data_IF_175152698293
#
_entry.id   IF_175152698293
#
_cell.length_a   1.000
_cell.length_b   1.000
_cell.length_c   1.000
_cell.angle_alpha   90.00
_cell.angle_beta   90.00
_cell.angle_gamma   90.00
#
_symmetry.space_group_name_H-M   'P 1'
#
loop_
_entity.id
_entity.type
_entity.pdbx_description
1 polymer ?
#
# COMPACT_ATOMS: atom_id res chain seq x y z
N UNK A 1 -12.71 16.29 21.36
CA UNK A 1 -11.42 15.08 22.41
C UNK A 1 -9.75 14.86 21.32
N UNK A 2 -9.22 15.56 22.22
CA UNK A 2 -7.79 15.15 21.21
C UNK A 2 -7.25 13.95 20.59
N UNK A 3 -7.51 12.59 20.83
CA UNK A 3 -7.47 11.68 20.19
C UNK A 3 -8.07 11.24 18.91
N UNK A 4 -9.37 11.45 18.92
CA UNK A 4 -10.15 11.38 17.58
C UNK A 4 -9.70 12.64 16.21
N UNK A 5 -9.02 13.57 17.31
CA UNK A 5 -8.88 14.85 16.05
C UNK A 5 -7.47 14.14 15.48
N UNK A 6 -6.49 12.97 16.85
CA UNK A 6 -5.24 12.56 16.12
C UNK A 6 -5.49 11.30 15.17
N UNK A 7 -6.58 10.52 15.21
CA UNK A 7 -6.33 9.80 14.52
C UNK A 7 -7.41 10.08 12.93
N UNK A 8 -8.29 10.70 12.92
CA UNK A 8 -8.43 11.30 11.82
C UNK A 8 -7.71 12.27 11.19
N UNK A 9 -6.95 13.03 11.26
CA UNK A 9 -5.97 13.86 11.18
C UNK A 9 -4.95 12.81 10.00
N UNK A 10 -4.59 11.49 10.91
CA UNK A 10 -3.27 10.69 10.99
C UNK A 10 -3.69 10.21 9.23
N UNK A 11 -5.55 9.60 8.96
CA UNK A 11 -5.76 8.75 8.27
C UNK A 11 -5.63 10.04 7.08
N UNK A 12 -6.04 11.68 7.20
CA UNK A 12 -6.24 12.10 6.26
C UNK A 12 -4.79 12.57 5.64
N UNK A 13 -3.89 12.08 6.67
CA UNK A 13 -2.71 12.87 6.04
C UNK A 13 -2.05 11.66 4.69
N UNK A 14 -2.42 10.06 5.56
CA UNK A 14 -2.42 9.33 4.87
C UNK A 14 -2.96 9.06 3.07
N UNK A 15 -4.37 8.97 3.34
CA UNK A 15 -5.67 9.38 2.12
C UNK A 15 -4.47 10.46 1.09
N UNK A 16 -4.41 11.80 2.00
CA UNK A 16 -3.50 12.54 0.52
C UNK A 16 -2.47 11.81 0.13
N UNK A 17 -1.86 11.69 0.90
CA UNK A 17 -0.09 10.84 -0.23
C UNK A 17 -0.73 10.17 -1.07
N UNK A 18 -1.50 9.09 -0.46
CA UNK A 18 -2.34 8.28 -1.52
C UNK A 18 -2.62 8.79 -2.65
N UNK A 19 -3.38 9.52 -2.60
CA UNK A 19 -4.25 10.12 -3.86
C UNK A 19 -3.16 11.21 -4.54
N UNK A 20 -1.56 11.61 -4.16
CA UNK A 20 -0.85 12.27 -4.93
C UNK A 20 -0.40 11.09 -5.26
N UNK A 21 0.35 9.96 -4.75
CA UNK A 21 0.68 8.47 -5.71
C UNK A 21 0.20 8.27 -6.83
N UNK A 22 -1.07 7.82 -6.34
CA UNK A 22 -2.32 7.64 -7.37
C UNK A 22 -2.23 8.41 -8.70
N UNK A 23 -2.24 9.25 -8.36
CA UNK A 23 -2.07 10.88 -9.36
C UNK A 23 -1.18 10.65 -10.46
N UNK A 24 0.43 10.81 -9.77
CA UNK A 24 1.54 9.87 -10.65
C UNK A 24 1.22 9.24 -10.99
N UNK A 25 1.45 7.41 -10.76
CA UNK A 25 0.91 6.38 -11.70
C UNK A 25 0.42 6.55 -12.79
N UNK A 26 -0.86 7.18 -12.43
CA UNK A 26 -1.83 7.20 -13.58
C UNK A 26 -1.30 8.19 -14.87
N UNK A 27 -0.70 9.53 -14.02
CA UNK A 27 -0.67 10.05 -14.90
C UNK A 27 0.71 9.51 -16.21
N UNK A 28 1.64 8.90 -15.72
CA UNK A 28 2.82 7.93 -16.21
C UNK A 28 2.04 6.59 -17.21
N UNK A 29 1.29 5.84 -15.63
CA UNK A 29 0.31 4.72 -17.39
C UNK A 29 -0.32 5.86 -18.43
N UNK A 30 -0.94 6.75 -18.54
CA UNK A 30 -1.25 7.36 -19.36
C UNK A 30 -0.19 8.25 -20.42
N UNK A 31 0.76 8.48 -20.36
CA UNK A 31 1.79 8.91 -21.22
C UNK A 31 2.54 7.31 -21.76
N UNK A 32 2.71 6.43 -20.97
CA UNK A 32 2.99 4.88 -21.91
C UNK A 32 2.35 4.52 -22.93
N UNK A 33 0.83 4.91 -22.47
CA UNK A 33 -0.35 4.70 -23.75
C UNK A 33 -0.35 5.45 -25.11
N UNK A 34 0.02 6.66 -24.39
CA UNK A 34 0.36 7.06 -25.99
C UNK A 34 2.07 7.39 -26.44
N UNK A 35 2.80 7.10 -25.85
CA UNK A 35 4.04 6.75 -26.49
C UNK A 35 4.50 5.91 -25.58
N UNK A 36 4.76 4.39 -26.02
CA UNK A 36 5.15 3.16 -26.10
C UNK A 36 6.93 3.47 -26.04
N UNK A 37 7.58 3.94 -25.54
CA UNK A 37 9.10 4.56 -25.14
C UNK A 37 9.25 3.70 -23.77
N UNK A 38 10.23 2.90 -23.86
CA UNK A 38 10.30 1.59 -22.78
C UNK A 38 10.32 2.39 -21.65
N UNK A 39 9.43 1.98 -21.03
CA UNK A 39 9.12 2.48 -19.60
C UNK A 39 10.13 1.00 -18.87
N UNK A 40 11.11 0.86 -18.14
CA UNK A 40 11.80 0.41 -17.55
C UNK A 40 10.33 -0.63 -16.71
N UNK A 41 10.24 -2.00 -17.26
CA UNK A 41 9.46 -2.73 -16.21
C UNK A 41 9.93 -2.83 -15.08
N UNK A 42 11.29 -2.69 -14.22
CA UNK A 42 11.24 -2.88 -12.96
C UNK A 42 11.43 -1.25 -12.39
N UNK A 43 11.08 -0.37 -12.87
CA UNK A 43 10.67 0.73 -12.46
C UNK A 43 8.98 0.71 -11.81
N UNK A 44 8.59 -0.03 -13.38
CA UNK A 44 6.54 0.11 -12.92
C UNK A 44 6.63 -0.93 -11.88
N UNK A 45 7.20 -1.64 -11.42
CA UNK A 45 7.22 -2.79 -10.66
C UNK A 45 7.45 -2.08 -9.22
N UNK A 46 8.33 -1.68 -9.09
CA UNK A 46 8.77 -0.90 -7.82
C UNK A 46 7.35 0.20 -7.34
N UNK A 47 7.09 1.03 -8.41
CA UNK A 47 6.18 2.06 -8.04
C UNK A 47 4.83 1.67 -7.81
N UNK A 48 4.51 -0.11 -8.21
CA UNK A 48 3.58 -0.55 -8.09
C UNK A 48 3.41 -1.52 -6.60
N UNK A 49 4.66 -1.64 -5.99
CA UNK A 49 4.52 -2.43 -4.99
C UNK A 49 4.81 -1.79 -4.01
N UNK A 50 5.31 -0.05 -4.16
CA UNK A 50 5.28 0.90 -3.04
C UNK A 50 4.51 1.44 -2.57
N UNK A 51 3.24 1.39 -3.87
CA UNK A 51 1.63 1.79 -3.72
C UNK A 51 0.77 0.67 -2.86
N UNK A 52 0.78 -0.32 -3.17
CA UNK A 52 0.24 -1.68 -2.19
C UNK A 52 0.44 -1.50 -1.31
N UNK A 53 2.24 -1.11 -0.63
CA UNK A 53 2.62 -1.08 0.43
C UNK A 53 1.85 -0.26 1.38
N UNK A 54 1.83 1.21 0.86
CA UNK A 54 1.46 1.63 1.15
C UNK A 54 -0.03 2.09 1.26
N UNK A 55 -0.73 2.16 0.19
CA UNK A 55 -2.19 2.14 0.09
C UNK A 55 -2.92 0.51 1.08
N UNK A 56 -2.30 -0.71 0.63
CA UNK A 56 -3.22 -2.07 1.43
C UNK A 56 -2.45 -1.91 2.77
N UNK A 57 -1.47 -2.08 3.00
CA UNK A 57 -0.83 -3.18 4.05
C UNK A 57 -0.28 -1.57 5.08
N UNK A 58 -0.78 -0.31 4.87
CA UNK A 58 -0.58 0.52 6.36
C UNK A 58 -2.08 1.19 6.64
N UNK A 59 -2.59 1.75 5.62
CA UNK A 59 -3.81 3.24 5.61
C UNK A 59 -4.62 2.05 5.68
N UNK A 60 -5.30 1.07 4.78
CA UNK A 60 -6.57 0.52 4.83
C UNK A 60 -6.26 -0.72 5.79
N UNK A 61 -5.12 -0.95 6.64
CA UNK A 61 -5.32 -1.81 7.63
C UNK A 61 -5.47 -1.22 8.36
N UNK A 62 -5.63 0.14 9.28
CA UNK A 62 -5.90 0.83 9.94
C UNK A 62 -7.44 1.35 10.15
N UNK A 63 -7.71 1.46 8.51
CA UNK A 63 -9.24 1.55 8.57
C UNK A 63 -9.90 0.24 8.75
N UNK A 64 -9.62 -1.27 8.21
CA UNK A 64 -10.42 -1.90 8.49
C UNK A 64 -10.28 -2.85 9.90
N UNK A 65 -9.20 -2.55 10.16
CA UNK A 65 -8.95 -3.25 11.59
C UNK A 65 -9.00 -2.36 12.64
N UNK A 66 -9.13 -1.42 12.64
CA UNK A 66 -9.39 -0.19 13.95
C UNK A 66 -10.77 0.24 13.90
N UNK A 67 -10.90 1.06 12.69
CA UNK A 67 -11.66 1.77 12.27
C UNK A 67 -13.40 1.45 12.39
N UNK A 68 -13.28 0.64 11.00
CA UNK A 68 -14.62 -0.17 10.63
C UNK A 68 -15.00 -1.08 11.81
N UNK A 69 -14.47 -2.01 12.61
CA UNK A 69 -15.31 -2.40 13.41
C UNK A 69 -15.69 -1.65 14.72
N UNK A 70 -14.98 -0.32 15.16
CA UNK A 70 -15.61 0.87 15.90
C UNK A 70 -17.01 1.05 15.84
N UNK A 71 -16.79 1.64 13.96
CA UNK A 71 -18.30 1.95 13.16
C UNK A 71 -19.12 1.24 13.24
N UNK A 72 -19.16 -0.33 13.25
CA UNK A 72 -20.04 -1.27 13.57
C UNK A 72 -20.29 -1.49 14.61
N UNK A 73 -19.67 -1.70 16.13
CA UNK A 73 -20.04 -1.49 17.23
C UNK A 73 -21.35 -0.28 17.88
N UNK A 74 -20.75 0.65 17.21
CA UNK A 74 -21.00 1.87 17.80
C UNK A 74 -22.99 2.03 17.16
N UNK A 75 -22.75 1.63 15.82
CA UNK A 75 -23.88 1.85 14.69
C UNK A 75 -24.75 0.88 14.13
N UNK A 76 -25.63 0.18 13.61
CA UNK A 76 -26.07 -0.71 12.92
C UNK A 76 -26.64 -0.07 11.58
N UNK A 77 -26.60 1.49 11.43
CA UNK A 77 -26.79 1.78 9.87
C UNK A 77 -25.75 2.08 8.98
N UNK A 78 -23.98 1.60 9.90
CA UNK A 78 -23.23 1.38 8.87
C UNK A 78 -23.07 0.42 7.83
N UNK A 79 -23.63 -0.51 8.49
CA UNK A 79 -23.89 -1.83 7.22
C UNK A 79 -23.50 -1.88 6.08
N UNK A 80 -24.63 -1.05 5.07
CA UNK A 80 -24.51 -1.06 3.81
C UNK A 80 -22.92 -0.49 3.60
N UNK A 81 -22.25 0.20 4.03
CA UNK A 81 -21.43 1.59 3.98
C UNK A 81 -20.10 0.44 3.82
N UNK A 82 -20.17 -0.53 5.08
CA UNK A 82 -19.06 -1.38 5.56
C UNK A 82 -18.85 -2.61 4.49
N UNK A 83 -20.03 -2.98 4.01
CA UNK A 83 -20.13 -3.81 3.24
C UNK A 83 -19.64 -3.32 1.65
N UNK A 84 -19.68 -2.17 1.08
CA UNK A 84 -19.31 -1.69 0.11
C UNK A 84 -17.91 -1.42 0.20
N UNK A 85 -17.43 -0.70 1.19
CA UNK A 85 -15.75 -0.64 1.28
C UNK A 85 -15.12 -1.88 1.38
N UNK A 86 -15.76 -3.05 1.86
CA UNK A 86 -15.42 -4.28 2.03
C UNK A 86 -15.21 -5.03 0.36
N UNK A 87 -16.20 -4.56 -0.46
CA UNK A 87 -16.00 -5.05 -1.30
C UNK A 87 -15.09 -4.55 -2.24
N UNK A 88 -14.74 -3.02 -2.13
CA UNK A 88 -13.87 -2.30 -2.87
C UNK A 88 -12.29 -3.26 -2.34
N UNK A 89 -12.25 -3.29 -0.92
CA UNK A 89 -11.17 -3.82 -1.00
C UNK A 89 -10.83 -5.32 -1.27
N UNK A 90 -11.74 -6.47 -1.62
CA UNK A 90 -11.47 -7.33 -2.35
C UNK A 90 -11.26 -7.02 -3.60
N UNK A 91 -12.04 -6.03 -4.22
CA UNK A 91 -11.72 -5.67 -5.53
C UNK A 91 -10.41 -5.70 -5.74
N UNK A 92 -9.25 -4.58 -5.45
CA UNK A 92 -8.73 -4.01 -5.16
C UNK A 92 -7.43 -5.13 -4.99
N UNK A 93 -7.92 -6.07 -3.78
CA UNK A 93 -6.18 -6.92 -4.29
C UNK A 93 -6.59 -8.09 -5.13
N UNK A 94 -7.94 -8.56 -5.76
CA UNK A 94 -7.93 -9.13 -7.29
C UNK A 94 -7.28 -8.54 -8.56
N UNK A 95 -7.95 -7.27 -8.65
CA UNK A 95 -6.94 -6.24 -9.51
C UNK A 95 -5.38 -6.28 -8.86
N UNK A 96 -4.94 -5.78 -8.37
CA UNK A 96 -3.53 -5.67 -7.87
C UNK A 96 -2.40 -7.12 -8.45
N UNK A 97 -3.29 -8.39 -8.38
CA UNK A 97 -3.35 -10.13 -8.40
C UNK A 97 -3.75 -9.64 -10.11
N UNK A 98 -4.41 -9.16 -10.95
CA UNK A 98 -3.87 -8.89 -12.14
C UNK A 98 -2.95 -8.03 -12.70
N UNK A 99 -2.41 -7.24 -11.68
CA UNK A 99 -1.22 -6.33 -12.67
C UNK A 99 -0.37 -6.79 -12.84
N UNK A 100 0.14 -7.56 -11.62
CA UNK A 100 1.13 -8.31 -11.20
C UNK A 100 1.58 -9.88 -12.44
N UNK A 101 -0.23 -10.17 -12.63
CA UNK A 101 0.34 -10.91 -13.66
C UNK A 101 0.41 -10.62 -15.03
N UNK A 102 0.20 -9.26 -15.60
CA UNK A 102 0.02 -8.30 -16.41
C UNK A 102 1.49 -8.05 -16.87
N UNK A 103 2.16 -7.61 -15.65
CA UNK A 103 2.93 -7.14 -15.75
C UNK A 103 4.38 -8.14 -15.80
N UNK A 104 4.22 -9.47 -15.51
CA UNK A 104 5.09 -10.54 -15.98
C UNK A 104 5.15 -10.97 -17.05
N UNK A 105 4.35 -10.62 -17.84
CA UNK A 105 3.47 -10.73 -19.09
C UNK A 105 4.22 -10.02 -20.01
N UNK A 106 4.21 -8.78 -19.79
CA UNK A 106 4.93 -7.44 -20.69
C UNK A 106 6.06 -7.62 -20.52
N UNK A 107 6.41 -7.62 -19.50
CA UNK A 107 8.41 -8.08 -19.45
C UNK A 107 8.89 -9.47 -20.71
N UNK A 108 7.96 -10.06 -21.19
CA UNK A 108 8.45 -11.44 -21.93
C UNK A 108 8.08 -10.49 -23.38
N UNK A 109 8.33 -8.91 -23.69
CA UNK A 109 8.42 -8.46 -25.20
C UNK A 109 7.27 -8.33 -26.08
N UNK A 110 5.81 -8.07 -25.65
CA UNK A 110 4.99 -7.71 -26.89
C UNK A 110 4.17 -6.76 -26.66
N UNK A 111 4.02 -5.80 -27.70
CA UNK A 111 2.99 -4.39 -27.05
C UNK A 111 1.96 -4.86 -26.99
N UNK A 112 0.99 -5.27 -27.48
CA UNK A 112 -0.58 -5.78 -26.76
C UNK A 112 -0.10 -6.00 -25.34
N UNK A 113 0.59 -6.51 -24.56
CA UNK A 113 0.67 -6.56 -23.46
C UNK A 113 1.06 -5.40 -22.82
N UNK A 114 1.32 -4.57 -23.01
CA UNK A 114 1.72 -3.17 -22.50
C UNK A 114 0.42 -2.58 -22.47
N UNK A 115 -0.45 -2.62 -23.18
CA UNK A 115 -1.82 -1.84 -23.36
C UNK A 115 -2.59 -2.36 -22.27
N UNK A 116 -2.69 -3.70 -22.42
CA UNK A 116 -3.40 -4.39 -21.38
C UNK A 116 -3.10 -4.23 -19.94
N UNK A 117 -1.94 -4.19 -19.52
CA UNK A 117 -0.91 -3.54 -18.32
C UNK A 117 -1.32 -2.11 -17.79
N UNK A 118 -1.37 -1.45 -18.92
CA UNK A 118 -1.83 -0.03 -18.86
C UNK A 118 -3.15 0.03 -17.90
N UNK A 119 -3.83 -0.31 -18.71
CA UNK A 119 -6.10 -0.92 -18.77
C UNK A 119 -5.91 -0.98 -17.37
N UNK A 120 -4.94 -2.23 -16.74
CA UNK A 120 -5.46 -2.85 -15.53
C UNK A 120 -4.89 -1.56 -14.59
N UNK A 121 -3.87 -1.18 -14.54
CA UNK A 121 -3.18 -0.73 -13.32
C UNK A 121 -3.82 0.80 -13.32
N UNK A 122 -4.76 1.22 -14.77
CA UNK A 122 -6.07 2.01 -14.59
C UNK A 122 -7.00 2.03 -13.83
N UNK A 123 -7.83 0.64 -13.86
CA UNK A 123 -8.87 -0.08 -12.98
C UNK A 123 -8.26 -0.20 -11.84
N UNK A 124 -7.41 -0.37 -11.05
CA UNK A 124 -6.71 -0.35 -9.98
C UNK A 124 -6.57 0.65 -9.34
N UNK A 125 -6.25 1.50 -9.94
CA UNK A 125 -6.11 3.26 -9.25
C UNK A 125 -7.42 3.92 -8.96
N UNK A 126 -8.42 3.51 -9.83
CA UNK A 126 -9.52 4.05 -9.91
C UNK A 126 -10.20 3.46 -8.85
N UNK A 127 -10.22 2.12 -8.62
CA UNK A 127 -10.78 1.50 -7.48
C UNK A 127 -10.12 2.19 -6.01
N UNK A 128 -9.04 2.24 -5.70
CA UNK A 128 -8.45 2.82 -4.69
C UNK A 128 -8.90 4.31 -4.47
N UNK A 129 -8.77 5.00 -5.17
CA UNK A 129 -9.67 6.87 -5.49
C UNK A 129 -11.01 6.22 -4.92
N UNK A 130 -11.90 5.12 -5.44
CA UNK A 130 -13.44 5.08 -5.43
C UNK A 130 -13.14 4.88 -3.48
N UNK A 131 -12.35 3.93 -3.02
CA UNK A 131 -12.50 3.33 -1.81
C UNK A 131 -11.89 4.93 -0.59
N UNK A 132 -11.02 5.60 -0.88
CA UNK A 132 -10.84 6.56 -0.52
C UNK A 132 -11.95 7.89 -0.21
N UNK A 133 -12.63 8.12 -1.77
CA UNK A 133 -13.87 9.18 -1.52
C UNK A 133 -14.96 8.77 -0.62
N UNK A 134 -15.04 7.48 -0.54
CA UNK A 134 -16.12 6.73 0.24
C UNK A 134 -15.79 6.87 2.10
N UNK A 135 -14.31 6.42 1.83
CA UNK A 135 -13.68 6.65 3.78
C UNK A 135 -13.86 8.09 3.93
N UNK A 136 -13.16 8.91 3.13
CA UNK A 136 -13.48 10.73 3.62
C UNK A 136 -14.86 11.11 2.94
N UNK A 137 -15.47 11.01 2.74
CA UNK A 137 -16.83 11.37 2.74
C UNK A 137 -18.07 10.69 3.27
N UNK A 138 -17.85 9.41 3.63
CA UNK A 138 -19.11 8.71 4.51
C UNK A 138 -18.21 8.33 5.67
N UNK A 139 -17.31 7.15 5.82
CA UNK A 139 -17.04 6.58 7.00
C UNK A 139 -16.11 8.04 8.32
N UNK A 140 -15.46 9.00 7.63
CA UNK A 140 -14.35 9.43 8.84
C UNK A 140 -15.87 10.30 9.60
N UNK A 141 -16.48 11.21 9.14
CA UNK A 141 -17.43 11.69 9.28
C UNK A 141 -18.93 10.72 9.77
N UNK A 142 -19.74 9.71 9.69
CA UNK A 142 -20.02 8.77 10.38
C UNK A 142 -19.06 8.24 11.65
N UNK A 143 -18.23 7.82 11.92
CA UNK A 143 -17.16 7.44 12.98
C UNK A 143 -16.93 8.75 14.18
N UNK A 144 -16.76 10.09 13.26
CA UNK A 144 -16.54 11.36 14.43
C UNK A 144 -17.52 11.33 15.11
N UNK A 145 -18.95 11.01 14.56
CA UNK A 145 -20.34 11.09 15.21
C UNK A 145 -20.63 10.55 16.04
N UNK A 146 -20.60 8.86 15.91
CA UNK A 146 -21.00 7.42 16.09
C UNK A 146 -20.00 6.97 17.61
N UNK A 147 -18.66 6.97 17.16
CA UNK A 147 -17.87 6.44 18.27
C UNK A 147 -17.28 7.36 19.46
N UNK A 148 -17.74 6.74 20.63
CA UNK A 148 -17.53 7.30 22.13
C UNK A 148 -15.85 7.58 22.12
N UNK A 149 -15.96 8.71 22.94
CA UNK A 149 -14.73 9.44 23.24
C UNK A 149 -14.08 8.41 23.52
N UNK A 150 -14.01 7.47 24.47
CA UNK A 150 -13.08 6.61 25.18
C UNK A 150 -12.97 5.32 23.98
N UNK A 151 -13.23 5.17 23.38
CA UNK A 151 -13.18 4.36 22.07
C UNK A 151 -11.95 4.92 20.81
N UNK A 152 -12.34 5.87 21.17
CA UNK A 152 -10.88 6.74 20.48
C UNK A 152 -9.72 6.61 20.67
N UNK A 153 -9.12 6.48 22.13
CA UNK A 153 -8.53 6.11 22.69
C UNK A 153 -7.74 4.54 22.19
N UNK A 154 -8.49 3.56 22.23
CA UNK A 154 -8.28 2.57 21.92
C UNK A 154 -7.65 2.34 20.60
N UNK A 155 -8.59 3.21 19.54
CA UNK A 155 -8.08 3.35 18.15
C UNK A 155 -6.79 4.01 17.87
N UNK A 156 -6.53 4.85 19.06
CA UNK A 156 -5.17 5.95 18.71
C UNK A 156 -4.25 5.01 18.92
N UNK A 157 -4.51 3.93 19.94
CA UNK A 157 -3.15 3.19 20.46
C UNK A 157 -3.10 2.15 19.40
N UNK A 158 -3.68 1.36 18.72
CA UNK A 158 -3.71 0.71 17.72
C UNK A 158 -2.61 0.98 16.32
N UNK A 159 -3.14 2.20 16.18
CA UNK A 159 -2.20 3.26 15.18
C UNK A 159 -1.39 3.05 15.52
N UNK A 160 -0.50 3.39 16.80
CA UNK A 160 1.38 3.90 17.20
C UNK A 160 1.70 2.46 17.03
N UNK A 161 0.93 1.48 17.70
CA UNK A 161 1.43 -0.22 17.07
C UNK A 161 1.49 -0.22 16.37
N UNK A 162 0.40 -0.14 15.13
CA UNK A 162 1.06 -0.31 13.69
C UNK A 162 2.08 -0.03 12.84
N UNK A 163 2.01 1.58 13.05
CA UNK A 163 3.46 2.38 13.15
C UNK A 163 4.85 1.65 13.25
N UNK A 164 4.90 1.08 14.41
CA UNK A 164 5.71 1.12 15.18
C UNK A 164 6.34 -0.42 14.34
N UNK A 165 5.47 -1.18 14.28
CA UNK A 165 5.61 -2.89 13.05
C UNK A 165 6.13 -2.45 12.13
N UNK A 166 5.60 -1.33 11.69
CA UNK A 166 6.28 -1.14 10.14
C UNK A 166 6.90 -0.21 9.71
N UNK A 167 7.57 0.86 10.48
CA UNK A 167 9.27 0.91 10.85
C UNK A 167 10.29 0.42 11.13
N UNK A 168 10.24 -0.85 11.83
CA UNK A 168 10.75 -2.14 12.21
C UNK A 168 11.12 -2.88 11.26
N UNK A 169 10.13 -3.05 10.03
CA UNK A 169 10.53 -4.04 9.04
C UNK A 169 11.00 -3.36 7.89
N UNK A 170 11.26 -1.82 7.65
CA UNK A 170 12.09 -1.44 7.11
C UNK A 170 13.82 -1.53 7.71
N UNK A 171 14.15 -1.67 8.55
CA UNK A 171 15.11 -1.93 9.14
C UNK A 171 15.61 -3.12 9.04
N UNK A 172 15.96 -3.71 7.76
CA UNK A 172 16.99 -5.20 7.96
C UNK A 172 18.59 -4.45 8.41
N UNK A 173 18.63 -5.44 9.60
CA UNK A 173 20.07 -5.54 9.72
C UNK A 173 21.25 -5.98 8.63
N UNK A 174 21.90 -4.50 8.72
CA UNK A 174 23.16 -4.82 7.90
C UNK A 174 23.59 -6.07 7.84
N UNK A 175 23.77 -7.13 7.30
CA UNK A 175 24.12 -8.39 7.89
C UNK A 175 25.35 -7.74 8.01
N UNK A 176 26.26 -8.05 9.50
CA UNK A 176 27.45 -7.97 9.57
C UNK A 176 28.70 -9.03 8.52
N UNK A 177 29.32 -8.17 7.65
CA UNK A 177 29.91 -9.08 6.53
C UNK A 177 31.26 -9.27 8.19
N UNK A 178 31.51 -10.40 8.80
CA UNK A 178 32.63 -10.72 9.48
C UNK A 178 33.95 -11.08 8.31
N UNK A 179 35.11 -10.58 8.07
CA UNK A 179 36.20 -10.68 7.51
C UNK A 179 36.63 -11.79 7.60
N UNK A 180 36.48 -12.56 6.78
CA UNK A 180 37.42 -14.14 7.04
C UNK A 180 38.73 -14.05 6.69
N UNK A 181 39.53 -14.36 7.94
CA UNK A 181 40.78 -14.12 7.55
C UNK A 181 41.69 -15.20 6.59
N UNK A 182 41.90 -14.78 5.73
CA UNK A 182 43.26 -15.68 4.49
C UNK A 182 44.30 -15.83 5.11
N UNK A 183 44.34 -17.54 6.33
CA UNK A 183 44.99 -17.75 6.58
C UNK A 183 46.20 -17.88 5.27
N UNK A 184 47.46 -17.57 5.22
CA UNK A 184 48.46 -17.91 4.53
C UNK A 184 49.10 -19.44 4.61
N UNK A 185 48.94 -19.97 3.38
CA UNK A 185 50.10 -21.00 3.44
C UNK A 185 51.39 -21.05 3.13
N UNK A 186 52.11 -21.36 3.63
CA UNK A 186 54.08 -21.28 3.11
C UNK A 186 54.14 -22.62 2.35
N UNK A 187 55.12 -21.67 1.30
CA UNK A 187 55.34 -22.06 -0.39
C UNK A 187 56.75 -23.37 -0.05
N UNK A 188 56.26 -24.74 -0.06
CA UNK A 188 57.06 -25.79 -0.23
C UNK A 188 58.03 -25.67 -1.55
N UNK A 189 59.37 -25.40 -1.46
CA UNK A 189 60.67 -25.25 -2.36
C UNK A 189 60.30 -26.83 -2.84
N UNK A 190 60.86 -27.07 -3.91
CA UNK A 190 61.12 -28.66 -4.72
C UNK A 190 62.85 -28.39 -4.21
N UNK A 191 63.40 -29.35 -3.90
CA UNK A 191 65.00 -29.70 -3.97
C UNK A 191 65.28 -30.55 -5.35
N UNK A 192 66.17 -29.85 -6.06
CA UNK A 192 66.64 -30.45 -6.91
C UNK A 192 68.01 -29.17 -7.39
#
# INVERSE_FOLDING_TARGET
MLTATYVLLTLSIEQKKERHFISRLLQQVRTMSRKPQEVDPVYLQSQLDELARFAEARHQRKVEACLMPAVRNATGEAGPLLADLESLSRLGRAMLAAVRKCLRRAMRRSAVHSTFLCRTIDMYCQNLLQRLDKEERELLPLAQRVIRSEEWFEIGSMFLTQDETDGTAGRQPAASSRPGYRGGQPQLMPAG
#
